data_IF_758381209573
#
_entry.id   IF_758381209573
#
_cell.length_a   1.000
_cell.length_b   1.000
_cell.length_c   1.000
_cell.angle_alpha   90.00
_cell.angle_beta   90.00
_cell.angle_gamma   90.00
#
_symmetry.space_group_name_H-M   'P 1'
#
loop_
_entity.id
_entity.type
_entity.pdbx_description
1 polymer ?
#
# COMPACT_ATOMS: atom_id res chain seq x y z
N UNK A 1 62.12 -1.59 63.23
CA UNK A 1 61.80 -2.99 62.82
C UNK A 1 59.90 -3.01 62.00
N UNK A 2 59.90 -3.23 61.18
CA UNK A 2 58.71 -3.98 60.38
C UNK A 2 57.24 -3.28 60.89
N UNK A 3 56.57 -2.76 60.05
CA UNK A 3 55.08 -3.34 58.80
C UNK A 3 54.05 -3.10 60.21
N UNK A 4 52.82 -2.85 59.84
CA UNK A 4 52.15 -3.02 58.78
C UNK A 4 50.86 -1.93 58.89
N UNK A 5 50.18 -1.48 58.12
CA UNK A 5 49.69 -1.35 56.75
C UNK A 5 48.54 -1.51 56.56
N UNK A 6 48.30 -0.70 55.62
CA UNK A 6 47.09 0.08 54.71
C UNK A 6 45.37 0.11 55.24
N UNK A 7 44.20 0.28 54.66
CA UNK A 7 42.93 0.35 54.00
C UNK A 7 42.26 1.98 54.15
N UNK A 8 41.28 2.09 52.99
CA UNK A 8 40.40 2.92 52.83
C UNK A 8 40.45 4.06 53.05
N UNK A 9 40.85 5.25 51.69
CA UNK A 9 40.02 6.41 51.56
C UNK A 9 39.29 5.63 49.97
N UNK A 10 38.49 6.41 49.27
CA UNK A 10 37.67 6.18 48.38
C UNK A 10 35.94 5.70 48.76
N UNK A 11 35.21 6.87 48.91
CA UNK A 11 33.76 6.93 48.08
C UNK A 11 33.29 8.32 47.83
N UNK A 12 32.52 8.72 46.69
CA UNK A 12 31.95 9.35 45.91
C UNK A 12 32.73 9.78 44.68
N UNK A 13 32.36 9.37 43.35
CA UNK A 13 32.26 9.67 41.98
C UNK A 13 31.82 8.86 41.45
N UNK A 14 29.98 8.68 41.19
CA UNK A 14 29.55 7.81 40.88
C UNK A 14 28.22 7.81 40.81
N UNK A 15 27.59 8.91 40.49
CA UNK A 15 26.45 8.93 40.31
C UNK A 15 25.64 9.90 39.50
N UNK A 16 26.24 9.98 38.35
CA UNK A 16 26.10 10.65 37.14
C UNK A 16 26.05 10.33 35.85
N UNK A 17 26.55 8.49 35.45
CA UNK A 17 26.23 7.67 34.91
C UNK A 17 24.98 6.99 34.51
N UNK A 18 24.30 7.02 35.58
CA UNK A 18 22.76 5.90 35.49
C UNK A 18 21.61 6.16 34.60
N UNK A 19 21.15 7.73 34.52
CA UNK A 19 20.15 7.83 34.02
C UNK A 19 19.88 8.21 32.51
N UNK A 20 21.01 7.88 31.53
CA UNK A 20 20.72 7.84 30.18
C UNK A 20 20.38 6.62 29.43
N UNK A 21 20.85 5.35 30.11
CA UNK A 21 20.43 3.79 29.92
C UNK A 21 18.74 3.55 30.33
N UNK A 22 18.47 4.24 31.01
CA UNK A 22 16.54 3.93 31.23
C UNK A 22 15.85 4.02 30.14
N UNK A 23 16.24 5.67 29.54
CA UNK A 23 15.44 6.39 29.21
C UNK A 23 15.39 5.63 27.23
N UNK A 24 16.76 4.75 26.73
CA UNK A 24 16.40 4.46 25.41
C UNK A 24 15.64 3.00 25.61
N UNK A 25 15.56 2.44 26.29
CA UNK A 25 14.93 0.93 26.72
C UNK A 25 13.72 1.45 26.97
N UNK A 26 13.00 2.41 27.51
CA UNK A 26 11.51 2.80 27.90
C UNK A 26 11.44 3.44 26.54
N UNK A 27 11.71 4.01 25.87
CA UNK A 27 11.25 4.39 24.04
C UNK A 27 10.98 3.05 23.58
N UNK A 28 12.07 2.02 23.37
CA UNK A 28 11.78 1.31 21.96
C UNK A 28 10.64 0.62 22.42
N UNK A 29 10.03 0.37 23.83
CA UNK A 29 8.91 -0.92 24.16
C UNK A 29 7.49 0.17 24.09
N UNK A 30 7.59 1.65 24.11
CA UNK A 30 6.20 2.51 23.92
C UNK A 30 6.09 2.65 22.47
N UNK A 31 7.15 2.85 21.71
CA UNK A 31 6.94 2.79 20.13
C UNK A 31 6.54 1.80 19.54
N UNK A 32 7.36 0.96 19.95
CA UNK A 32 6.23 -1.00 19.76
C UNK A 32 4.99 -0.89 20.03
N UNK A 33 4.34 -0.50 21.22
CA UNK A 33 2.90 -0.39 21.79
C UNK A 33 1.93 0.26 21.02
N UNK A 34 2.37 1.62 20.59
CA UNK A 34 1.91 2.70 19.64
C UNK A 34 1.55 1.60 18.52
N UNK A 35 2.87 1.45 17.30
CA UNK A 35 2.94 0.80 16.39
C UNK A 35 1.94 -0.50 16.15
N UNK A 36 2.10 -0.77 16.92
CA UNK A 36 0.94 -2.46 17.55
C UNK A 36 -0.39 -1.59 17.75
N UNK A 37 -0.90 -0.78 18.40
CA UNK A 37 -1.97 -0.11 18.40
C UNK A 37 -2.77 0.47 17.43
N UNK A 38 -1.67 0.94 16.38
CA UNK A 38 -2.43 1.70 15.01
C UNK A 38 -2.61 0.54 13.94
N UNK A 39 -1.60 -0.49 14.12
CA UNK A 39 -1.61 -1.90 13.16
C UNK A 39 -2.59 -2.84 13.61
N UNK A 40 -3.59 -2.63 15.00
CA UNK A 40 -4.80 -3.52 15.21
C UNK A 40 -6.28 -2.33 15.25
N UNK A 41 -5.61 -1.30 15.22
CA UNK A 41 -7.28 -0.54 14.41
C UNK A 41 -7.41 -0.83 12.85
N UNK A 42 -6.16 -0.87 12.36
CA UNK A 42 -6.37 -0.93 10.49
C UNK A 42 -6.61 -2.43 10.38
N UNK A 43 -6.05 -3.13 11.38
CA UNK A 43 -6.82 -4.87 10.90
C UNK A 43 -8.13 -5.12 11.21
N UNK A 44 -8.26 -4.86 12.29
CA UNK A 44 -9.97 -4.46 12.68
C UNK A 44 -10.65 -3.88 11.32
N UNK A 45 -10.25 -3.02 11.17
CA UNK A 45 -11.06 -2.16 9.59
C UNK A 45 -10.93 -2.95 8.19
N UNK A 46 -9.71 -3.41 8.44
CA UNK A 46 -9.78 -4.36 6.85
C UNK A 46 -9.38 -5.67 6.62
N UNK A 47 -8.81 -6.74 7.64
CA UNK A 47 -8.60 -7.98 7.78
C UNK A 47 -9.23 -8.63 8.59
N UNK A 48 -9.62 -7.92 10.08
CA UNK A 48 -10.19 -8.81 10.58
C UNK A 48 -11.75 -9.93 9.97
N UNK A 49 -12.31 -9.08 8.94
CA UNK A 49 -13.44 -9.68 8.48
C UNK A 49 -13.03 -11.34 7.74
N UNK A 50 -12.09 -10.96 7.49
CA UNK A 50 -11.51 -12.29 7.11
C UNK A 50 -10.85 -13.34 7.59
N UNK A 51 -9.95 -12.78 8.31
CA UNK A 51 -8.87 -13.47 9.30
C UNK A 51 -9.55 -13.40 10.93
N UNK A 52 -10.55 -13.17 11.34
CA UNK A 52 -10.83 -12.91 12.50
C UNK A 52 -10.45 -11.51 13.47
N UNK A 53 -10.81 -11.77 14.40
CA UNK A 53 -9.87 -10.56 15.95
C UNK A 53 -9.00 -11.00 16.28
N UNK A 54 -8.41 -12.23 16.56
CA UNK A 54 -7.37 -12.62 16.96
C UNK A 54 -6.34 -13.43 15.75
N UNK A 55 -6.98 -13.81 14.62
CA UNK A 55 -6.08 -14.14 13.42
C UNK A 55 -6.06 -15.69 13.12
N UNK A 56 -7.57 -16.10 13.57
CA UNK A 56 -7.40 -17.81 14.01
C UNK A 56 -8.35 -18.22 12.16
N UNK A 57 -8.07 -19.34 11.79
CA UNK A 57 -9.09 -19.85 10.83
C UNK A 57 -10.41 -20.07 11.31
N UNK A 58 -11.55 -19.52 10.00
CA UNK A 58 -13.00 -19.63 10.82
C UNK A 58 -13.89 -18.62 11.56
N UNK A 59 -12.48 -17.21 12.10
CA UNK A 59 -13.13 -16.45 12.98
C UNK A 59 -14.09 -15.38 12.12
N UNK A 60 -13.22 -14.96 11.42
CA UNK A 60 -13.12 -13.56 10.28
C UNK A 60 -14.91 -14.36 9.48
N UNK A 61 -16.22 -13.39 9.73
CA UNK A 61 -17.58 -13.36 9.30
C UNK A 61 -17.69 -13.94 7.50
N UNK A 62 -16.52 -13.50 6.94
CA UNK A 62 -16.50 -13.99 5.39
C UNK A 62 -15.65 -15.54 5.11
N UNK A 63 -15.02 -15.75 6.04
CA UNK A 63 -14.55 -16.89 5.56
C UNK A 63 -15.43 -18.32 5.28
N UNK A 64 -16.29 -18.43 5.46
CA UNK A 64 -17.15 -19.65 5.19
C UNK A 64 -17.67 -19.04 3.46
N UNK A 65 -17.71 -18.13 3.66
CA UNK A 65 -17.84 -17.46 1.45
C UNK A 65 -16.71 -17.56 0.51
N UNK A 66 -15.66 -17.73 1.45
CA UNK A 66 -14.73 -17.38 0.74
C UNK A 66 -14.38 -18.85 0.01
N UNK A 67 -13.77 -18.77 -1.59
CA UNK A 67 -12.78 -20.04 -2.12
C UNK A 67 -11.67 -20.11 -1.61
N UNK A 68 -11.11 -21.55 -2.59
CA UNK A 68 -10.19 -21.48 -1.75
C UNK A 68 -8.89 -20.94 -2.85
N UNK A 69 -7.52 -20.96 -2.14
CA UNK A 69 -7.29 -20.77 -1.10
C UNK A 69 -7.81 -19.76 0.35
N UNK A 70 -8.18 -20.04 1.03
CA UNK A 70 -8.67 -19.32 2.58
C UNK A 70 -7.79 -18.47 2.68
N UNK A 71 -8.18 -17.57 3.17
CA UNK A 71 -7.02 -16.76 4.39
C UNK A 71 -6.02 -17.66 5.30
N UNK A 72 -4.95 -16.98 5.24
CA UNK A 72 -4.27 -18.15 6.34
C UNK A 72 -4.33 -17.88 8.04
N UNK A 73 -4.01 -18.71 9.02
CA UNK A 73 -3.96 -18.69 10.39
C UNK A 73 -3.09 -17.91 10.15
N UNK A 74 -3.38 -16.51 10.94
CA UNK A 74 -2.21 -15.55 11.41
C UNK A 74 -1.83 -15.85 12.95
N UNK A 75 -2.18 -16.89 13.79
CA UNK A 75 -2.21 -17.14 15.37
C UNK A 75 -1.33 -18.41 15.07
N UNK A 76 -1.33 -18.80 14.10
CA UNK A 76 -0.59 -20.28 13.85
C UNK A 76 1.27 -20.44 14.06
N UNK A 77 1.61 -20.26 15.39
CA UNK A 77 2.97 -19.53 15.63
C UNK A 77 4.21 -20.32 14.62
N UNK A 78 3.82 -21.99 14.93
CA UNK A 78 4.86 -22.28 14.07
C UNK A 78 5.36 -22.46 12.23
N UNK A 79 4.04 -22.08 11.93
CA UNK A 79 4.24 -21.57 10.81
C UNK A 79 4.26 -19.95 10.41
N UNK A 80 3.71 -18.94 10.79
CA UNK A 80 4.00 -17.60 11.01
C UNK A 80 5.18 -16.84 11.56
N UNK A 81 5.57 -18.04 12.22
CA UNK A 81 7.31 -17.65 12.95
C UNK A 81 8.09 -17.86 11.62
N UNK A 82 8.00 -18.40 10.67
CA UNK A 82 8.92 -18.60 9.40
C UNK A 82 9.22 -17.60 8.21
N UNK A 83 8.18 -17.00 8.79
CA UNK A 83 8.38 -15.96 7.66
C UNK A 83 8.94 -15.04 7.85
N UNK A 84 9.67 -13.88 6.93
CA UNK A 84 10.46 -12.82 7.50
C UNK A 84 9.38 -11.66 6.85
N UNK A 85 9.39 -10.49 8.46
CA UNK A 85 8.80 -9.05 8.41
C UNK A 85 8.20 -8.69 7.04
N UNK A 86 9.59 -9.01 6.09
CA UNK A 86 9.42 -8.14 4.84
C UNK A 86 9.08 -8.70 4.21
N UNK A 87 8.68 -9.93 4.26
CA UNK A 87 7.71 -11.34 3.54
C UNK A 87 6.39 -10.95 3.90
N UNK A 88 5.88 -10.92 4.90
CA UNK A 88 4.41 -10.31 5.56
C UNK A 88 4.00 -9.26 5.47
N UNK A 89 4.68 -7.74 4.98
CA UNK A 89 5.19 -6.73 4.27
C UNK A 89 4.47 -6.69 2.74
N UNK A 90 5.42 -7.67 2.12
CA UNK A 90 5.53 -7.87 0.80
C UNK A 90 4.35 -8.28 0.47
N UNK A 91 3.51 -9.04 0.95
CA UNK A 91 2.03 -9.94 1.15
C UNK A 91 1.03 -9.31 1.10
N UNK A 92 1.02 -8.11 1.66
CA UNK A 92 0.02 -7.18 1.84
C UNK A 92 0.20 -6.10 1.01
N UNK A 93 1.64 -5.33 0.65
CA UNK A 93 1.92 -4.34 -0.07
C UNK A 93 2.19 -5.18 -1.64
N UNK A 94 1.80 -6.03 -2.36
CA UNK A 94 2.24 -6.60 -3.26
C UNK A 94 1.39 -5.68 -4.75
N UNK A 95 2.06 -6.14 -6.32
CA UNK A 95 1.06 -5.64 -6.93
C UNK A 95 -0.48 -7.19 -7.36
N UNK A 96 -1.67 -6.50 -7.70
CA UNK A 96 -2.75 -7.44 -8.12
C UNK A 96 -2.08 -8.23 -9.33
N UNK A 97 -1.90 -9.45 -8.88
CA UNK A 97 -1.59 -10.33 -10.51
C UNK A 97 -2.69 -11.10 -10.95
N UNK A 98 -2.82 -11.28 -12.09
CA UNK A 98 -4.03 -12.31 -12.84
C UNK A 98 -4.08 -13.63 -13.06
N UNK A 99 -4.20 -14.34 -11.94
CA UNK A 99 -4.14 -16.07 -11.86
C UNK A 99 -4.70 -16.72 -12.67
N UNK A 100 -5.34 -16.23 -13.95
CA UNK A 100 -5.48 -17.01 -14.52
C UNK A 100 -5.23 -17.99 -15.50
N UNK A 101 -5.08 -19.13 -15.91
CA UNK A 101 -4.38 -20.34 -16.38
C UNK A 101 -4.06 -19.24 -17.82
N UNK A 102 -3.06 -19.77 -18.69
CA UNK A 102 -2.38 -19.40 -19.90
C UNK A 102 -2.55 -17.87 -19.91
N UNK A 103 -3.71 -16.77 -19.58
CA UNK A 103 -3.30 -16.17 -19.80
C UNK A 103 -3.53 -15.09 -19.52
N UNK A 104 -2.95 -15.40 -17.79
CA UNK A 104 -2.52 -14.32 -16.57
C UNK A 104 -1.05 -13.77 -16.89
N UNK A 105 -0.83 -13.56 -15.79
CA UNK A 105 0.58 -12.82 -15.13
C UNK A 105 1.61 -14.24 -15.07
N UNK A 106 2.61 -14.21 -15.26
CA UNK A 106 3.58 -15.46 -15.18
C UNK A 106 4.00 -15.23 -13.73
N UNK A 107 3.47 -16.33 -12.66
CA UNK A 107 3.98 -15.87 -11.27
C UNK A 107 4.99 -17.22 -10.98
N UNK A 108 6.10 -17.05 -10.43
CA UNK A 108 7.04 -17.22 -10.05
C UNK A 108 6.69 -18.11 -9.22
N UNK A 109 7.56 -19.64 -8.67
CA UNK A 109 7.56 -20.26 -7.53
C UNK A 109 7.34 -19.74 -5.81
N UNK A 110 8.49 -18.83 -6.27
CA UNK A 110 8.35 -17.90 -4.85
C UNK A 110 7.64 -16.90 -4.31
N UNK A 111 6.41 -16.74 -5.51
CA UNK A 111 5.59 -15.43 -5.36
C UNK A 111 4.71 -15.77 -4.95
N UNK A 112 3.99 -15.09 -3.79
CA UNK A 112 2.58 -14.95 -3.24
C UNK A 112 1.77 -14.43 -4.60
N UNK A 113 0.50 -15.05 -5.02
CA UNK A 113 -0.23 -14.72 -5.98
C UNK A 113 -1.49 -15.40 -5.84
N UNK A 114 -2.51 -14.20 -4.97
CA UNK A 114 -4.12 -15.05 -4.69
C UNK A 114 -5.03 -13.67 -4.69
N UNK A 115 -5.54 -13.55 -5.75
CA UNK A 115 -6.72 -12.58 -6.01
C UNK A 115 -7.27 -12.12 -4.92
N UNK A 116 -7.82 -12.93 -4.29
CA UNK A 116 -8.91 -12.89 -3.06
C UNK A 116 -7.93 -12.00 -1.68
N UNK A 117 -6.92 -11.96 -1.83
CA UNK A 117 -6.22 -11.03 -0.50
C UNK A 117 -5.76 -9.84 -1.34
N UNK A 118 -6.95 -8.70 -0.80
CA UNK A 118 -6.68 -7.67 -1.87
C UNK A 118 -4.64 -7.08 -1.64
N UNK A 119 -4.54 -5.81 -2.11
CA UNK A 119 -3.69 -5.25 -1.59
C UNK A 119 -3.78 -3.63 -0.77
N UNK A 120 -3.23 -3.64 0.03
CA UNK A 120 -2.82 -2.22 0.65
C UNK A 120 -1.85 -1.32 0.02
N UNK A 121 -1.05 -1.57 -1.06
CA UNK A 121 -0.18 -0.99 -1.39
C UNK A 121 -0.54 0.98 -1.88
N UNK A 122 -1.65 0.93 -2.70
CA UNK A 122 -2.43 1.76 -2.86
C UNK A 122 -3.49 2.67 -2.08
N UNK A 123 -3.65 2.15 -0.55
CA UNK A 123 -4.46 2.69 0.63
C UNK A 123 -3.87 3.15 1.78
N UNK A 124 -2.79 2.78 1.98
CA UNK A 124 -2.47 2.88 3.02
C UNK A 124 -0.56 3.41 2.90
N UNK A 125 -0.32 4.11 4.44
CA UNK A 125 1.31 4.17 3.62
C UNK A 125 2.34 3.05 4.24
N UNK A 126 3.51 3.33 3.67
CA UNK A 126 4.50 2.57 4.22
C UNK A 126 4.26 1.83 5.96
N UNK A 127 4.35 3.07 6.78
CA UNK A 127 4.51 3.16 8.00
C UNK A 127 2.90 2.85 8.83
N UNK A 128 2.07 2.50 7.92
CA UNK A 128 0.62 2.27 8.52
C UNK A 128 0.64 0.39 7.90
N UNK A 129 1.51 0.04 6.87
CA UNK A 129 1.63 -1.33 6.42
C UNK A 129 2.34 -2.06 7.28
N UNK A 130 3.55 -1.37 7.75
CA UNK A 130 4.26 -1.63 9.09
C UNK A 130 4.21 -1.88 10.36
N UNK A 131 2.98 -1.11 10.44
CA UNK A 131 1.97 -1.18 12.08
C UNK A 131 1.03 -2.39 12.05
N UNK A 132 0.61 -2.54 10.70
CA UNK A 132 -0.30 -4.12 10.57
C UNK A 132 0.70 -5.23 10.31
N UNK A 133 1.73 -5.09 10.68
CA UNK A 133 2.81 -6.47 10.40
C UNK A 133 3.30 -6.40 11.83
N UNK A 134 3.24 -5.43 12.71
CA UNK A 134 3.36 -5.66 14.12
C UNK A 134 2.61 -5.90 14.84
N UNK A 135 1.05 -5.61 14.31
CA UNK A 135 0.39 -6.36 15.20
C UNK A 135 0.09 -7.97 15.00
N UNK A 136 0.09 -8.07 13.12
CA UNK A 136 -0.03 -9.26 12.65
C UNK A 136 1.24 -10.71 13.68
N UNK A 137 2.26 -9.64 13.89
CA UNK A 137 3.09 -10.23 14.77
C UNK A 137 2.71 -10.87 16.31
N UNK A 138 1.99 -10.29 16.98
CA UNK A 138 1.06 -10.34 18.39
C UNK A 138 0.45 -11.54 18.62
N UNK A 139 -0.21 -11.57 17.19
CA UNK A 139 -1.57 -12.96 17.10
C UNK A 139 -1.14 -14.11 17.07
N UNK A 140 0.61 -14.46 16.71
CA UNK A 140 1.19 -15.61 16.72
C UNK A 140 2.71 -15.31 17.66
N UNK A 141 2.76 -14.57 18.65
CA UNK A 141 3.07 -14.33 20.57
C UNK A 141 4.70 -14.17 20.08
N UNK A 142 5.13 -13.41 18.11
CA UNK A 142 6.27 -12.26 18.42
C UNK A 142 6.18 -11.52 18.22
N UNK A 143 7.12 -10.81 18.04
CA UNK A 143 7.34 -9.55 17.38
C UNK A 143 7.85 -8.75 16.50
N UNK A 144 7.32 -7.09 16.02
CA UNK A 144 8.19 -6.70 14.51
C UNK A 144 9.94 -6.84 15.16
N UNK A 145 10.70 -7.24 14.14
CA UNK A 145 12.10 -7.33 13.84
C UNK A 145 12.57 -5.80 13.22
N UNK A 146 11.78 -5.44 12.05
CA UNK A 146 12.14 -4.76 10.94
C UNK A 146 12.22 -3.79 11.85
N UNK A 147 13.53 -2.76 11.32
CA UNK A 147 13.61 -1.33 12.04
C UNK A 147 12.97 -0.14 11.26
N UNK A 148 11.79 0.19 11.05
CA UNK A 148 10.64 0.96 10.42
C UNK A 148 11.42 2.27 10.64
N UNK A 149 12.26 3.08 12.10
CA UNK A 149 12.75 3.84 12.22
C UNK A 149 13.79 4.05 11.69
N UNK A 150 14.41 3.64 11.73
CA UNK A 150 16.09 3.12 10.99
C UNK A 150 15.37 3.39 9.37
N UNK A 151 14.93 2.83 9.07
CA UNK A 151 13.96 2.99 7.36
C UNK A 151 13.57 4.09 7.18
N UNK A 152 12.76 4.97 8.27
CA UNK A 152 12.44 6.39 8.03
C UNK A 152 13.16 7.14 8.07
N UNK A 153 14.76 7.65 8.61
CA UNK A 153 15.27 8.16 8.56
C UNK A 153 16.49 7.56 7.64
N UNK A 154 16.51 6.32 7.25
CA UNK A 154 16.83 6.05 5.70
C UNK A 154 16.57 7.08 4.29
N UNK A 155 15.44 7.28 4.64
CA UNK A 155 14.42 7.97 3.45
C UNK A 155 14.92 9.30 3.98
N UNK A 156 14.54 10.08 4.80
CA UNK A 156 14.52 11.17 4.93
C UNK A 156 16.55 11.92 4.81
N UNK A 157 17.77 10.94 5.06
CA UNK A 157 18.92 11.10 4.79
C UNK A 157 19.13 11.02 3.03
N UNK A 158 18.43 10.09 2.30
CA UNK A 158 18.46 10.21 0.77
C UNK A 158 17.70 11.25 0.28
N UNK A 159 16.57 11.77 1.19
CA UNK A 159 15.91 12.94 0.41
C UNK A 159 16.84 13.88 0.62
N UNK A 160 17.68 14.73 1.71
CA UNK A 160 18.60 15.36 1.82
C UNK A 160 20.06 15.09 0.89
N UNK A 161 20.40 14.11 0.76
CA UNK A 161 21.32 13.96 -0.45
C UNK A 161 20.70 13.94 -2.13
N UNK A 162 19.68 13.83 -1.90
CA UNK A 162 19.29 14.04 -3.38
C UNK A 162 19.01 15.52 -3.80
N UNK A 163 18.17 16.67 -2.33
CA UNK A 163 18.45 17.84 -2.38
C UNK A 163 19.80 18.30 -2.73
N UNK A 164 20.64 18.02 -1.93
CA UNK A 164 22.25 18.58 -2.39
C UNK A 164 22.31 18.12 -3.57
N UNK A 165 22.12 17.13 -4.10
CA UNK A 165 22.40 17.19 -5.84
C UNK A 165 22.00 18.04 -6.74
N UNK A 166 20.81 18.36 -6.38
CA UNK A 166 19.98 19.26 -7.38
C UNK A 166 20.55 20.30 -6.94
N UNK A 167 20.64 20.47 -6.05
CA UNK A 167 21.22 21.98 -5.95
C UNK A 167 22.59 22.34 -6.38
N UNK A 168 23.59 21.15 -6.04
CA UNK A 168 24.91 21.29 -6.94
C UNK A 168 24.99 21.24 -8.06
N UNK A 169 23.64 20.78 -9.12
CA UNK A 169 23.65 20.62 -10.77
C UNK A 169 23.31 21.91 -11.11
N UNK A 170 22.08 22.47 -10.21
CA UNK A 170 21.61 23.95 -10.42
C UNK A 170 22.82 24.37 -10.53
N UNK A 171 23.53 24.89 -9.59
CA UNK A 171 24.93 25.92 -9.19
C UNK A 171 25.75 25.50 -10.84
N UNK A 172 25.69 24.46 -11.29
CA UNK A 172 27.14 24.10 -11.98
C UNK A 172 26.30 24.51 -13.33
N UNK A 173 24.88 24.50 -13.52
CA UNK A 173 24.13 24.60 -14.71
C UNK A 173 24.65 26.50 -14.74
N UNK A 174 24.15 27.09 -13.95
CA UNK A 174 23.82 28.56 -13.61
C UNK A 174 25.33 29.33 -13.24
N UNK A 175 26.18 28.68 -13.19
CA UNK A 175 27.94 28.83 -13.95
C UNK A 175 28.26 28.96 -14.86
N UNK A 176 27.49 27.22 -15.62
CA UNK A 176 27.79 27.24 -17.22
C UNK A 176 27.22 28.17 -17.79
N UNK A 177 26.21 28.44 -17.91
CA UNK A 177 25.70 30.04 -18.42
C UNK A 177 26.35 30.75 -18.62
N UNK A 178 26.15 31.61 -17.26
CA UNK A 178 27.41 33.05 -17.19
C UNK A 178 28.89 32.56 -17.33
N UNK A 179 29.43 31.36 -18.08
CA UNK A 179 30.58 31.66 -18.53
C UNK A 179 30.55 31.71 -20.51
N UNK A 180 29.26 30.52 -20.65
CA UNK A 180 28.82 30.72 -22.35
C UNK A 180 28.56 31.99 -22.28
N UNK A 181 27.76 32.83 -21.52
CA UNK A 181 27.15 34.65 -22.01
C UNK A 181 28.59 35.31 -21.81
N UNK A 182 30.04 35.00 -20.94
CA UNK A 182 31.08 35.67 -21.49
C UNK A 182 32.07 35.34 -22.30
N UNK A 183 32.18 34.33 -22.73
CA UNK A 183 32.47 33.62 -23.96
C UNK A 183 32.35 33.88 -25.03
N UNK A 184 30.69 34.16 -25.30
CA UNK A 184 29.99 34.65 -26.52
C UNK A 184 29.83 36.12 -27.01
N UNK A 185 30.29 36.97 -25.41
CA UNK A 185 30.18 38.47 -25.01
C UNK A 185 31.52 38.70 -25.73
N UNK A 186 32.55 37.86 -25.75
CA UNK A 186 33.79 38.03 -25.94
C UNK A 186 34.49 37.56 -27.27
N UNK A 187 33.36 36.65 -27.67
CA UNK A 187 33.44 36.68 -29.48
C UNK A 187 32.79 37.12 -30.23
N UNK A 188 32.03 38.34 -29.91
CA UNK A 188 30.91 39.09 -30.45
C UNK A 188 29.85 37.97 -31.11
N UNK A 189 29.75 36.71 -30.66
CA UNK A 189 28.89 35.44 -31.17
C UNK A 189 27.68 35.51 -30.25
N UNK A 190 26.49 34.96 -30.63
CA UNK A 190 25.70 34.06 -30.45
C UNK A 190 25.68 33.26 -28.98
N UNK A 191 24.95 33.21 -28.07
CA UNK A 191 25.20 32.13 -27.21
C UNK A 191 25.17 30.52 -28.06
N UNK A 192 26.10 29.50 -27.65
CA UNK A 192 26.02 28.33 -28.36
C UNK A 192 24.69 27.41 -26.84
N UNK A 193 23.79 27.20 -28.03
CA UNK A 193 23.09 26.52 -26.73
C UNK A 193 23.51 25.08 -26.49
N UNK A 194 24.19 24.53 -27.25
CA UNK A 194 25.12 23.14 -27.04
C UNK A 194 25.73 23.11 -25.68
N UNK A 195 26.41 24.35 -25.12
CA UNK A 195 27.75 24.39 -24.38
C UNK A 195 26.80 24.48 -23.31
N UNK A 196 25.43 24.35 -22.74
CA UNK A 196 25.41 23.94 -21.32
C UNK A 196 24.09 22.62 -21.24
N UNK A 197 24.83 21.68 -22.54
CA UNK A 197 23.64 20.54 -22.66
C UNK A 197 23.98 19.73 -21.22
N UNK A 198 25.34 19.40 -20.88
CA UNK A 198 25.49 18.58 -20.05
C UNK A 198 25.35 18.76 -19.06
N UNK A 199 25.51 20.01 -18.24
CA UNK A 199 24.80 20.55 -16.96
C UNK A 199 22.94 19.96 -17.29
N UNK A 200 22.36 20.61 -18.31
CA UNK A 200 20.80 20.83 -18.02
C UNK A 200 20.58 19.26 -18.01
N UNK A 201 21.17 18.36 -18.78
CA UNK A 201 21.00 17.06 -18.94
C UNK A 201 21.64 16.57 -17.10
N UNK A 202 22.55 17.08 -16.36
CA UNK A 202 22.58 16.67 -15.09
C UNK A 202 21.56 16.87 -14.00
N UNK A 203 21.49 18.19 -14.22
CA UNK A 203 20.45 18.89 -13.39
C UNK A 203 18.55 18.27 -14.03
N UNK A 204 18.39 17.56 -15.04
CA UNK A 204 17.70 16.80 -15.20
C UNK A 204 17.45 15.59 -14.62
N UNK A 205 18.31 15.02 -14.81
CA UNK A 205 18.31 13.92 -13.88
C UNK A 205 18.46 13.86 -12.23
N UNK A 206 19.54 15.15 -11.85
CA UNK A 206 19.01 15.10 -10.13
C UNK A 206 17.40 15.38 -9.86
N UNK A 207 17.21 16.30 -10.59
CA UNK A 207 15.57 16.44 -10.47
C UNK A 207 14.87 15.39 -10.18
N UNK A 208 14.85 14.14 -11.06
CA UNK A 208 14.56 13.44 -11.26
C UNK A 208 14.77 12.45 -10.19
N UNK A 209 16.00 12.19 -9.32
CA UNK A 209 16.14 11.74 -8.53
C UNK A 209 15.83 12.26 -6.95
N UNK A 210 15.40 13.28 -6.86
CA UNK A 210 15.21 14.37 -6.04
C UNK A 210 13.16 14.18 -5.89
N UNK A 211 12.73 14.10 -6.98
CA UNK A 211 11.35 13.75 -7.05
C UNK A 211 10.84 12.35 -6.60
N UNK A 212 11.55 11.57 -6.82
CA UNK A 212 11.50 10.05 -6.53
C UNK A 212 11.98 10.03 -4.74
N UNK A 213 13.00 10.19 -4.35
CA UNK A 213 13.01 10.31 -2.83
C UNK A 213 11.70 11.67 -1.74
N UNK A 214 11.78 12.44 -2.62
CA UNK A 214 10.30 13.25 -1.88
C UNK A 214 9.31 12.37 -1.70
N UNK A 215 8.85 11.54 -3.07
CA UNK A 215 7.70 10.79 -3.04
C UNK A 215 7.66 9.01 -1.78
N UNK A 216 9.43 8.66 -1.78
CA UNK A 216 9.35 7.78 -1.19
C UNK A 216 9.37 8.08 0.22
N UNK A 217 9.63 9.75 0.75
CA UNK A 217 9.90 9.88 2.33
C UNK A 217 8.14 10.18 2.66
N UNK A 218 7.06 10.73 1.55
CA UNK A 218 5.77 11.26 1.77
C UNK A 218 4.98 10.10 1.54
N UNK A 219 5.16 9.10 0.82
CA UNK A 219 4.78 7.42 0.93
C UNK A 219 4.85 6.66 2.20
N UNK A 220 5.92 6.89 2.77
CA UNK A 220 6.42 5.99 4.13
C UNK A 220 4.91 6.79 5.20
N UNK A 221 5.56 8.17 4.87
CA UNK A 221 4.60 8.92 6.60
C UNK A 221 3.04 8.96 6.08
N UNK A 222 2.69 9.07 5.19
CA UNK A 222 1.26 9.77 4.64
C UNK A 222 0.36 8.62 3.85
N UNK A 223 -0.76 8.44 3.33
CA UNK A 223 -1.68 7.85 2.44
C UNK A 223 -0.98 8.30 1.32
N UNK A 224 -0.99 7.01 0.04
CA UNK A 224 -1.07 7.65 -1.02
C UNK A 224 -2.24 8.65 -1.11
N UNK A 225 -2.05 9.93 -1.92
CA UNK A 225 -3.26 10.46 -2.96
C UNK A 225 -2.61 10.62 -4.63
N UNK A 226 -3.87 10.18 -4.83
CA UNK A 226 -3.93 10.00 -6.47
C UNK A 226 -4.32 11.38 -6.62
N UNK A 227 -4.12 11.89 -8.17
CA UNK A 227 -5.08 12.68 -9.09
C UNK A 227 -6.25 12.54 -8.99
N UNK A 228 -7.89 13.21 -9.17
CA UNK A 228 -9.24 13.59 -9.06
C UNK A 228 -9.17 12.10 -10.68
N UNK A 229 -9.62 11.03 -10.49
CA UNK A 229 -10.23 10.46 -11.34
C UNK A 229 -11.40 10.72 -12.59
N UNK A 230 -10.67 10.98 -13.77
CA UNK A 230 -10.95 12.10 -14.83
C UNK A 230 -12.47 11.15 -15.18
N UNK A 231 -13.30 11.63 -15.87
CA UNK A 231 -14.39 11.38 -16.69
C UNK A 231 -14.08 10.22 -17.57
N UNK A 232 -14.10 8.32 -17.59
CA UNK A 232 -13.99 7.89 -19.06
C UNK A 232 -14.71 8.29 -19.97
N UNK A 233 -14.20 8.02 -20.98
CA UNK A 233 -14.66 7.74 -21.92
C UNK A 233 -15.33 5.95 -22.23
N UNK A 234 -16.44 5.16 -22.40
CA UNK A 234 -17.27 4.42 -22.09
C UNK A 234 -18.08 3.84 -23.43
N UNK A 235 -17.76 4.91 -24.69
CA UNK A 235 -18.45 4.68 -26.05
C UNK A 235 -17.93 3.55 -26.65
N UNK A 236 -18.01 2.59 -27.13
CA UNK A 236 -17.83 1.38 -27.56
C UNK A 236 -19.03 0.31 -28.73
N UNK A 237 -18.28 -0.19 -29.79
CA UNK A 237 -19.45 -0.56 -30.44
C UNK A 237 -19.93 -2.17 -29.51
N UNK A 238 -21.26 -3.00 -29.71
CA UNK A 238 -21.55 -3.79 -28.98
C UNK A 238 -20.99 -4.82 -29.20
N UNK A 239 -19.96 -5.28 -30.26
CA UNK A 239 -19.12 -6.06 -30.24
C UNK A 239 -18.05 -6.35 -29.15
N UNK A 240 -17.67 -4.69 -29.34
CA UNK A 240 -16.46 -4.45 -28.57
C UNK A 240 -16.96 -4.73 -26.76
N UNK A 241 -18.09 -4.26 -26.58
CA UNK A 241 -18.16 -4.04 -25.08
C UNK A 241 -19.01 -5.54 -24.68
N UNK A 242 -18.87 -6.37 -25.54
CA UNK A 242 -19.40 -7.84 -24.93
C UNK A 242 -17.95 -8.77 -24.66
N UNK A 243 -16.85 -8.28 -25.57
CA UNK A 243 -15.36 -8.84 -25.63
C UNK A 243 -15.25 -8.51 -23.93
N UNK A 244 -15.23 -6.99 -24.25
CA UNK A 244 -14.53 -6.15 -23.03
C UNK A 244 -14.94 -6.67 -21.48
N UNK A 245 -16.39 -6.68 -21.40
CA UNK A 245 -17.38 -7.41 -20.61
C UNK A 245 -16.92 -8.98 -20.28
N UNK A 246 -16.44 -9.74 -21.33
CA UNK A 246 -15.69 -11.25 -21.02
C UNK A 246 -14.14 -11.01 -20.17
N UNK A 247 -13.51 -10.04 -20.53
CA UNK A 247 -12.32 -9.89 -20.13
C UNK A 247 -12.03 -9.10 -18.17
N UNK A 248 -13.30 -8.39 -18.36
CA UNK A 248 -14.14 -7.62 -17.04
C UNK A 248 -14.36 -8.73 -16.00
N UNK A 249 -15.17 -9.84 -16.64
CA UNK A 249 -15.54 -10.66 -15.77
C UNK A 249 -13.90 -11.78 -15.15
N UNK A 250 -13.37 -12.16 -16.32
CA UNK A 250 -11.89 -12.58 -15.95
C UNK A 250 -11.34 -11.77 -14.91
N UNK A 251 -10.73 -10.28 -15.24
CA UNK A 251 -10.24 -9.55 -14.07
C UNK A 251 -10.97 -9.65 -12.83
N UNK A 252 -12.32 -9.49 -12.32
CA UNK A 252 -13.12 -9.53 -11.22
C UNK A 252 -12.81 -10.70 -10.60
N UNK A 253 -12.62 -11.94 -11.58
CA UNK A 253 -12.68 -12.99 -10.54
C UNK A 253 -10.88 -13.07 -9.78
N UNK A 254 -9.88 -13.22 -10.98
CA UNK A 254 -8.73 -13.72 -11.36
C UNK A 254 -7.69 -12.78 -10.84
N UNK A 255 -7.56 -11.46 -11.05
CA UNK A 255 -7.00 -10.63 -10.89
C UNK A 255 -7.25 -9.47 -10.01
N UNK A 256 -8.60 -8.78 -9.43
CA UNK A 256 -8.72 -8.01 -8.86
C UNK A 256 -9.61 -8.33 -7.25
N UNK A 257 -10.10 -9.85 -7.47
CA UNK A 257 -10.79 -10.98 -6.32
C UNK A 257 -12.13 -10.58 -6.38
N UNK A 258 -12.38 -9.07 -6.84
CA UNK A 258 -13.72 -8.49 -6.53
C UNK A 258 -14.62 -9.46 -5.66
N UNK A 259 -15.03 -10.51 -6.36
CA UNK A 259 -15.90 -11.58 -5.85
C UNK A 259 -15.51 -12.17 -4.22
N UNK A 260 -14.24 -11.84 -3.71
CA UNK A 260 -13.68 -12.25 -2.17
C UNK A 260 -14.50 -11.53 -1.01
N UNK A 261 -14.78 -10.04 -1.96
CA UNK A 261 -15.36 -8.89 -0.73
C UNK A 261 -16.96 -8.85 -1.58
N UNK A 262 -17.13 -9.19 -2.62
CA UNK A 262 -18.89 -8.98 -3.25
C UNK A 262 -19.76 -10.13 -3.99
N UNK A 263 -20.95 -10.77 -3.08
CA UNK A 263 -21.34 -11.69 -4.19
C UNK A 263 -22.11 -10.88 -5.09
N UNK A 264 -22.06 -12.61 -6.04
CA UNK A 264 -22.99 -12.27 -6.88
C UNK A 264 -23.49 -13.71 -7.16
N UNK A 265 -25.02 -13.31 -7.43
CA UNK A 265 -25.76 -14.55 -7.00
C UNK A 265 -25.84 -15.14 -5.58
N UNK A 266 -25.46 -16.54 -5.74
CA UNK A 266 -25.74 -17.09 -4.31
C UNK A 266 -23.61 -17.50 -4.07
N UNK A 267 -22.64 -16.79 -4.90
CA UNK A 267 -21.51 -16.83 -4.91
C UNK A 267 -20.88 -15.67 -4.59
N UNK A 268 -19.64 -15.87 -3.40
CA UNK A 268 -18.67 -14.73 -2.95
C UNK A 268 -19.09 -14.39 -2.19
N UNK A 269 -17.89 -13.02 -1.57
CA UNK A 269 -18.01 -12.74 -0.13
C UNK A 269 -19.16 -11.87 0.52
N UNK A 270 -19.18 -11.46 1.58
CA UNK A 270 -20.28 -10.60 2.26
C UNK A 270 -19.98 -9.04 3.36
N UNK A 271 -18.51 -9.46 2.66
CA UNK A 271 -17.82 -7.98 3.08
C UNK A 271 -18.39 -7.02 2.46
N UNK A 272 -18.55 -6.40 1.30
CA UNK A 272 -19.21 -5.96 0.44
C UNK A 272 -20.71 -5.94 -0.29
N UNK A 273 -21.21 -5.12 -0.65
CA UNK A 273 -22.69 -5.40 -0.81
C UNK A 273 -22.82 -5.85 -1.87
N UNK A 274 -23.95 -6.92 -2.27
CA UNK A 274 -24.03 -7.41 -3.56
C UNK A 274 -24.30 -6.71 -4.55
N UNK A 275 -23.41 -7.47 -5.71
CA UNK A 275 -23.63 -6.43 -6.82
C UNK A 275 -24.66 -7.15 -7.83
N UNK A 276 -25.78 -8.06 -7.63
CA UNK A 276 -26.44 -8.62 -8.66
C UNK A 276 -27.35 -8.14 -9.80
N UNK A 277 -27.31 -6.19 -9.25
CA UNK A 277 -28.49 -5.36 -9.69
C UNK A 277 -27.82 -4.39 -9.86
N UNK A 278 -25.92 -4.05 -9.91
CA UNK A 278 -25.81 -3.11 -10.50
C UNK A 278 -25.31 -2.63 -11.36
N UNK A 279 -25.36 -3.34 -12.36
CA UNK A 279 -26.30 -2.36 -14.00
C UNK A 279 -27.30 -2.03 -14.18
N UNK A 280 -28.26 -2.33 -13.12
CA UNK A 280 -29.62 -1.25 -12.95
C UNK A 280 -29.10 -0.11 -12.14
N UNK A 281 -28.92 -0.39 -10.63
CA UNK A 281 -28.68 1.08 -9.74
C UNK A 281 -27.60 1.64 -10.10
N UNK A 282 -26.18 1.10 -10.73
CA UNK A 282 -25.06 2.30 -10.90
C UNK A 282 -25.02 2.74 -12.00
N UNK A 283 -24.41 4.14 -11.88
CA UNK A 283 -24.02 4.34 -13.45
C UNK A 283 -22.33 4.20 -13.55
N UNK A 284 -22.17 3.61 -14.90
CA UNK A 284 -20.90 2.98 -15.61
C UNK A 284 -19.99 4.02 -14.75
N UNK A 285 -20.29 5.11 -15.11
CA UNK A 285 -18.75 6.34 -14.57
C UNK A 285 -18.48 6.76 -13.25
N UNK A 286 -19.46 6.01 -12.70
CA UNK A 286 -19.52 6.38 -10.99
C UNK A 286 -18.65 5.07 -10.53
N UNK A 287 -19.14 3.64 -11.61
CA UNK A 287 -18.34 2.91 -10.60
C UNK A 287 -16.99 3.03 -11.33
N UNK A 288 -16.49 3.24 -12.30
CA UNK A 288 -15.28 3.50 -12.79
C UNK A 288 -14.04 4.41 -11.85
N UNK A 289 -14.90 5.60 -11.19
CA UNK A 289 -14.73 6.19 -10.53
C UNK A 289 -14.26 6.30 -9.34
N UNK A 290 -15.29 5.25 -8.63
CA UNK A 290 -14.66 4.30 -7.67
C UNK A 290 -14.12 2.97 -7.73
N UNK A 291 -13.90 2.63 -8.55
CA UNK A 291 -12.54 1.09 -8.35
C UNK A 291 -11.49 1.62 -8.74
N UNK A 292 -11.16 2.79 -9.24
CA UNK A 292 -9.88 3.61 -9.51
C UNK A 292 -9.58 4.19 -7.95
N UNK A 293 -10.44 4.63 -7.63
CA UNK A 293 -9.69 5.41 -6.22
C UNK A 293 -10.99 5.72 -4.97
N UNK A 294 -11.42 4.36 -4.35
CA UNK A 294 -12.60 5.00 -3.82
C UNK A 294 -12.70 5.93 -2.56
N UNK A 295 -11.28 5.87 -2.22
CA UNK A 295 -11.05 7.27 -0.79
C UNK A 295 -11.41 7.98 -1.48
N UNK A 296 -11.23 8.91 -2.20
CA UNK A 296 -11.28 9.90 -3.28
C UNK A 296 -13.10 10.33 -3.04
N UNK A 297 -13.54 9.11 -2.68
CA UNK A 297 -15.17 9.79 -2.81
C UNK A 297 -15.75 9.12 -1.67
N UNK A 298 -15.14 8.42 -0.97
CA UNK A 298 -15.75 8.01 0.45
C UNK A 298 -13.93 7.84 1.00
N UNK A 299 -13.44 8.74 2.08
CA UNK A 299 -12.22 8.35 2.48
C UNK A 299 -12.09 7.36 3.28
N UNK A 300 -13.10 6.63 4.54
CA UNK A 300 -13.49 5.68 5.08
C UNK A 300 -13.89 4.44 4.96
N UNK A 301 -14.15 4.43 3.53
CA UNK A 301 -14.19 3.25 2.69
C UNK A 301 -13.10 1.87 2.67
N UNK A 302 -14.11 1.28 3.47
CA UNK A 302 -13.04 -0.38 3.70
C UNK A 302 -12.77 -1.01 2.15
N UNK A 303 -13.16 -0.70 1.00
CA UNK A 303 -12.75 -1.08 -0.28
C UNK A 303 -10.96 -0.17 -0.41
N UNK A 304 -10.26 -1.34 -0.11
CA UNK A 304 -9.29 -0.60 -1.07
C UNK A 304 -9.08 -0.50 -2.78
N UNK A 305 -7.93 0.60 -2.65
CA UNK A 305 -6.95 0.97 -3.70
C UNK A 305 -6.79 -0.13 -4.58
N UNK A 306 -6.68 -1.10 -5.24
CA UNK A 306 -6.23 -1.97 -5.72
C UNK A 306 -5.46 -1.94 -6.85
N UNK A 307 -5.34 -0.53 -7.58
CA UNK A 307 -4.17 -0.57 -8.27
C UNK A 307 -4.56 -0.63 -10.05
N UNK A 308 -5.67 -0.51 -10.04
CA UNK A 308 -6.66 -0.71 -11.52
C UNK A 308 -6.23 0.66 -12.65
N UNK A 309 -5.57 -0.43 -13.36
CA UNK A 309 -5.18 0.34 -14.87
C UNK A 309 -6.44 0.91 -15.70
N UNK A 310 -6.07 2.20 -16.66
CA UNK A 310 -7.36 2.45 -17.19
C UNK A 310 -8.21 1.24 -18.25
N UNK A 311 -8.11 0.56 -19.00
CA UNK A 311 -8.15 -0.74 -19.50
C UNK A 311 -8.68 -1.78 -18.51
N UNK A 312 -8.56 -2.45 -17.49
CA UNK A 312 -9.17 -3.64 -16.87
C UNK A 312 -9.91 -2.47 -15.97
N UNK A 313 -10.11 -1.26 -15.27
CA UNK A 313 -11.25 -0.77 -14.98
C UNK A 313 -12.43 -0.55 -16.04
N UNK A 314 -11.82 -0.13 -16.69
CA UNK A 314 -12.91 0.14 -18.39
C UNK A 314 -13.25 -1.36 -18.45
N UNK A 315 -12.89 -2.58 -18.17
CA UNK A 315 -13.45 -4.29 -18.74
C UNK A 315 -14.49 -4.63 -17.32
N UNK A 316 -13.45 -4.14 -16.03
CA UNK A 316 -14.96 -4.64 -14.94
C UNK A 316 -16.06 -3.74 -15.16
N UNK A 317 -15.85 -2.48 -15.58
CA UNK A 317 -17.15 -1.41 -15.54
C UNK A 317 -18.00 -2.75 -16.63
N UNK A 318 -17.45 -2.65 -17.85
CA UNK A 318 -18.45 -3.19 -18.71
C UNK A 318 -19.16 -4.41 -18.01
N UNK A 319 -18.42 -5.53 -17.28
CA UNK A 319 -18.78 -6.49 -16.85
C UNK A 319 -19.93 -5.97 -15.64
N UNK A 320 -19.90 -5.49 -14.42
CA UNK A 320 -20.62 -5.06 -13.70
C UNK A 320 -22.07 -4.41 -14.05
N UNK A 321 -21.87 -3.82 -15.25
CA UNK A 321 -22.58 -2.93 -16.00
C UNK A 321 -24.05 -4.57 -16.73
N UNK A 322 -23.55 -5.58 -16.75
CA UNK A 322 -24.32 -6.77 -17.40
C UNK A 322 -25.07 -7.08 -16.02
N UNK A 323 -24.65 -6.79 -14.50
CA UNK A 323 -25.79 -7.40 -13.67
C UNK A 323 -26.45 -6.88 -13.43
N UNK A 324 -27.53 -7.59 -13.70
CA UNK A 324 -28.92 -7.03 -14.31
C UNK A 324 -30.20 -8.05 -13.40
N UNK A 325 -29.31 -9.08 -12.02
CA UNK A 325 -30.99 -9.48 -11.59
C UNK A 325 -31.76 -8.93 -11.69
N UNK A 326 -32.96 -9.69 -11.62
CA UNK A 326 -34.56 -9.49 -11.45
C UNK A 326 -34.85 -9.06 -10.21
N UNK A 327 -35.60 -8.08 -9.18
CA UNK A 327 -35.51 -7.49 -8.18
C UNK A 327 -36.54 -8.20 -7.23
N UNK A 328 -36.68 -8.61 -5.64
CA UNK A 328 -36.87 -9.57 -5.18
C UNK A 328 -38.03 -9.48 -5.80
N UNK A 329 -38.74 -10.85 -5.19
CA UNK A 329 -40.25 -10.97 -5.16
C UNK A 329 -40.68 -9.76 -3.73
N UNK A 330 -42.43 -9.50 -4.27
CA UNK A 330 -42.79 -8.51 -3.55
C UNK A 330 -43.21 -8.82 -1.84
N UNK A 331 -43.26 -10.05 -2.18
CA UNK A 331 -43.55 -11.01 -1.02
C UNK A 331 -42.19 -11.31 -0.11
N UNK A 332 -41.22 -11.57 -0.28
CA UNK A 332 -39.88 -11.75 0.06
C UNK A 332 -39.34 -10.10 0.92
N UNK A 333 -39.58 -9.20 0.22
CA UNK A 333 -39.17 -8.12 0.61
C UNK A 333 -40.22 -7.31 1.76
N UNK A 334 -41.40 -7.72 1.78
CA UNK A 334 -42.25 -7.75 3.31
C UNK A 334 -42.02 -9.08 4.28
N UNK A 335 -41.34 -9.76 3.95
CA UNK A 335 -41.03 -10.71 4.80
C UNK A 335 -39.35 -9.81 5.44
N UNK A 336 -38.46 -9.71 4.96
CA UNK A 336 -36.81 -8.91 5.29
C UNK A 336 -37.37 -7.72 6.29
N UNK A 337 -38.29 -6.83 5.19
CA UNK A 337 -38.81 -5.90 6.04
C UNK A 337 -39.66 -5.98 7.96
N UNK A 338 -39.40 -7.42 7.98
CA UNK A 338 -40.03 -7.56 9.15
C UNK A 338 -39.07 -8.18 10.58
N UNK A 339 -37.86 -8.70 9.76
CA UNK A 339 -37.40 -8.85 10.84
C UNK A 339 -35.84 -8.26 11.34
N UNK A 340 -35.99 -6.67 10.99
CA UNK A 340 -35.35 -5.83 11.32
C UNK A 340 -35.80 -5.23 12.59
#
# INVERSE_FOLDING_TARGET
MRTTGDVRRVWLAGALVGLSALVVGAGCALFQSERVSKGQKLYAHYCMHCHGEHGRQNEGYNWSSMPDPRPKDLSAKEEMSTFKDEELFATVSREMKDTTPEVGDKIGDDEFAVPTMPTFKYTLSEEELWAIVAYVRTLHGTKLQYDVDGRKKGLQDQLQAAQQQYDRAKQALEAAEKKAEEEAKKKRAEVDDSATSKEQEALAVAAKELEKAKAAEANFSARPKFAAVARPDLTMKPGQAVKLSDDGRRLYMNKYGCHACHRVGETGGVVGPALDRAGFRLNSTWVYRWIKYPQSMKPDTRMPNLGLTDSDAKAIVMYVGTLRAPGPDKSEAKAQAKVE
#
